data_IF_843947469792
#
_entry.id   IF_843947469792
#
_cell.length_a   1.000
_cell.length_b   1.000
_cell.length_c   1.000
_cell.angle_alpha   90.00
_cell.angle_beta   90.00
_cell.angle_gamma   90.00
#
_symmetry.space_group_name_H-M   'P 1'
#
loop_
_entity.id
_entity.type
_entity.pdbx_description
1 polymer ?
#
# COMPACT_ATOMS: atom_id res chain seq x y z
N UNK A 1 5.36 -2.78 25.84
CA UNK A 1 5.19 -1.52 24.32
C UNK A 1 4.19 -2.22 24.04
N UNK A 2 4.13 -3.36 23.16
CA UNK A 2 3.21 -3.75 22.40
C UNK A 2 1.45 -3.24 23.02
N UNK A 3 1.41 -3.60 24.25
CA UNK A 3 0.04 -3.33 25.33
C UNK A 3 -0.39 -1.99 24.84
N UNK A 4 0.36 -0.84 25.33
CA UNK A 4 0.23 0.68 24.78
C UNK A 4 -0.42 0.61 23.48
N UNK A 5 0.23 0.34 22.16
CA UNK A 5 -0.03 0.52 21.31
C UNK A 5 -1.84 0.08 20.94
N UNK A 6 -1.79 -1.43 21.52
CA UNK A 6 -2.97 -1.88 20.78
C UNK A 6 -4.00 -1.36 22.12
N UNK A 7 -4.17 -0.65 23.08
CA UNK A 7 -4.87 -0.02 24.10
C UNK A 7 -5.39 1.52 23.23
N UNK A 8 -4.07 2.02 22.58
CA UNK A 8 -4.47 3.37 21.72
C UNK A 8 -5.03 3.16 20.61
N UNK A 9 -5.03 2.38 20.01
CA UNK A 9 -5.51 1.23 18.92
C UNK A 9 -7.37 1.23 18.98
N UNK A 10 -7.54 0.45 20.64
CA UNK A 10 -8.79 0.38 20.20
C UNK A 10 -9.52 1.54 20.93
N UNK A 11 -8.88 3.01 21.32
CA UNK A 11 -9.89 3.81 21.31
C UNK A 11 -9.81 4.70 20.01
N UNK A 12 -9.79 4.71 19.12
CA UNK A 12 -9.91 5.28 17.49
C UNK A 12 -11.45 4.53 16.91
N UNK A 13 -11.85 5.41 15.97
CA UNK A 13 -13.25 5.38 15.95
C UNK A 13 -13.19 4.31 14.38
N UNK A 14 -14.28 3.37 14.20
CA UNK A 14 -14.21 2.75 13.42
C UNK A 14 -13.82 2.84 11.58
N UNK A 15 -13.43 4.31 11.36
CA UNK A 15 -12.55 4.62 10.40
C UNK A 15 -11.29 4.73 10.14
N UNK A 16 -10.58 5.37 11.43
CA UNK A 16 -9.51 5.31 11.64
C UNK A 16 -8.71 3.92 11.73
N UNK A 17 -9.61 3.36 12.56
CA UNK A 17 -9.62 1.41 12.66
C UNK A 17 -9.11 1.19 11.40
N UNK A 18 -10.28 1.15 10.48
CA UNK A 18 -10.17 0.69 9.12
C UNK A 18 -8.49 1.10 8.83
N UNK A 19 -8.51 2.34 8.26
CA UNK A 19 -7.17 3.11 7.81
C UNK A 19 -6.05 2.39 8.27
N UNK A 20 -5.98 2.03 9.85
CA UNK A 20 -4.65 1.76 10.47
C UNK A 20 -4.41 0.36 10.44
N UNK A 21 -5.69 -0.37 9.96
CA UNK A 21 -5.28 -1.86 9.56
C UNK A 21 -4.71 -2.42 7.85
N UNK A 22 -5.46 -1.47 7.16
CA UNK A 22 -4.98 -1.11 5.70
C UNK A 22 -3.69 -0.54 5.59
N UNK A 23 -3.54 0.35 6.68
CA UNK A 23 -1.56 0.90 6.18
C UNK A 23 -0.71 -0.25 6.87
N UNK A 24 -1.14 -1.02 7.49
CA UNK A 24 -0.41 -2.70 8.32
C UNK A 24 -0.13 -3.62 7.24
N UNK A 25 -1.39 -3.83 6.49
CA UNK A 25 -1.48 -4.87 5.46
C UNK A 25 -0.43 -3.87 4.22
N UNK A 26 -1.10 -3.20 3.11
CA UNK A 26 0.03 -1.97 2.74
C UNK A 26 1.56 -2.76 2.76
N UNK A 27 1.99 -2.12 3.78
CA UNK A 27 3.37 -2.13 4.40
C UNK A 27 3.78 -3.52 4.02
N UNK A 28 2.90 -4.57 4.84
CA UNK A 28 3.57 -6.35 4.98
C UNK A 28 3.41 -6.53 3.63
N UNK A 29 2.37 -6.12 2.82
CA UNK A 29 2.33 -6.86 1.24
C UNK A 29 3.42 -6.48 0.52
N UNK A 30 3.82 -4.82 0.70
CA UNK A 30 4.48 -4.57 -0.58
C UNK A 30 6.21 -5.18 -0.54
N UNK A 31 6.16 -5.59 0.74
CA UNK A 31 7.98 -5.53 0.94
C UNK A 31 7.99 -7.43 0.72
N UNK A 32 6.61 -7.97 0.41
CA UNK A 32 7.12 -9.46 -0.49
C UNK A 32 7.52 -9.36 -1.81
N UNK A 33 7.54 -7.85 -2.39
CA UNK A 33 8.24 -7.77 -3.69
C UNK A 33 9.74 -7.69 -3.95
N UNK A 34 10.43 -8.10 -2.71
CA UNK A 34 11.81 -7.92 -2.90
C UNK A 34 12.67 -8.94 -3.49
N UNK A 35 11.95 -9.73 -3.52
CA UNK A 35 12.49 -11.23 -4.53
C UNK A 35 12.83 -10.22 -5.97
N UNK A 36 12.09 -9.48 -6.49
CA UNK A 36 12.14 -9.48 -7.64
C UNK A 36 13.02 -8.93 -7.80
N UNK A 37 13.46 -8.26 -7.33
CA UNK A 37 14.45 -6.93 -7.28
C UNK A 37 16.06 -8.08 -7.24
N UNK A 38 15.66 -9.06 -6.29
CA UNK A 38 17.09 -10.08 -6.45
C UNK A 38 17.13 -11.01 -7.48
N UNK A 39 16.29 -11.21 -8.25
CA UNK A 39 16.30 -12.09 -9.61
C UNK A 39 16.84 -11.00 -10.55
N UNK A 40 16.85 -9.40 -10.45
CA UNK A 40 17.72 -8.64 -11.58
C UNK A 40 19.31 -8.52 -11.37
N UNK A 41 19.64 -8.98 -12.89
CA UNK A 41 20.98 -9.07 -12.96
C UNK A 41 21.51 -7.76 -12.83
N UNK A 42 22.56 -7.33 -12.10
CA UNK A 42 23.31 -6.37 -12.28
C UNK A 42 23.26 -5.49 -11.56
N UNK A 43 24.05 -4.39 -10.47
CA UNK A 43 23.53 -3.24 -9.61
C UNK A 43 23.21 -2.11 -10.67
N UNK A 44 23.82 -1.76 -12.27
CA UNK A 44 23.19 -0.95 -12.29
C UNK A 44 21.90 -0.80 -13.08
N UNK A 45 21.24 -1.82 -13.07
CA UNK A 45 19.71 -2.55 -13.60
C UNK A 45 18.94 -2.17 -12.47
N UNK A 46 19.33 -2.57 -11.33
CA UNK A 46 18.39 -2.16 -9.58
C UNK A 46 18.59 -0.68 -9.38
N UNK A 47 19.80 0.28 -9.89
CA UNK A 47 19.65 2.03 -9.68
C UNK A 47 18.64 2.22 -10.60
N UNK A 48 19.00 1.98 -11.63
CA UNK A 48 17.68 2.48 -12.65
C UNK A 48 16.32 2.18 -12.86
N UNK A 49 16.09 0.81 -12.41
CA UNK A 49 14.59 0.59 -11.72
C UNK A 49 14.12 1.77 -9.99
N UNK A 50 15.28 1.23 -9.39
CA UNK A 50 14.67 2.13 -8.07
C UNK A 50 14.39 3.91 -8.46
N UNK A 51 15.58 4.23 -9.59
CA UNK A 51 15.08 5.94 -10.14
C UNK A 51 14.11 6.00 -10.83
N UNK A 52 13.89 5.45 -11.65
CA UNK A 52 12.51 5.37 -12.25
C UNK A 52 11.04 5.01 -11.40
N UNK A 53 11.50 4.69 -10.25
CA UNK A 53 10.02 4.36 -9.62
C UNK A 53 10.33 6.09 -8.71
N UNK A 54 11.39 6.62 -8.46
CA UNK A 54 11.38 7.61 -7.99
C UNK A 54 10.99 8.67 -8.48
N UNK A 55 11.24 9.02 -9.74
CA UNK A 55 10.74 9.71 -10.89
C UNK A 55 9.09 9.74 -10.95
N UNK A 56 8.72 8.49 -11.07
CA UNK A 56 7.39 8.39 -11.50
C UNK A 56 6.16 8.54 -10.13
N UNK A 57 7.05 8.01 -8.74
CA UNK A 57 6.35 8.92 -7.63
C UNK A 57 6.64 10.55 -7.33
N UNK A 58 7.36 11.13 -7.73
CA UNK A 58 7.79 12.33 -7.89
C UNK A 58 6.19 13.38 -8.76
N UNK A 59 6.14 12.25 -10.14
CA UNK A 59 5.24 12.65 -11.08
C UNK A 59 4.05 12.66 -10.34
N UNK A 60 3.41 11.66 -9.43
CA UNK A 60 2.53 10.93 -8.82
C UNK A 60 1.91 12.12 -7.88
N UNK A 61 2.74 12.57 -6.88
CA UNK A 61 2.18 13.64 -5.99
C UNK A 61 1.99 14.91 -7.01
N UNK A 62 2.13 15.18 -8.22
CA UNK A 62 1.80 16.37 -8.89
C UNK A 62 0.31 16.33 -9.22
N UNK A 63 -0.19 14.57 -9.46
CA UNK A 63 -1.26 14.08 -10.09
C UNK A 63 -2.36 14.31 -9.17
N UNK A 64 -2.08 14.11 -7.95
CA UNK A 64 -2.30 13.67 -6.35
C UNK A 64 -4.01 14.62 -6.19
N UNK A 65 -3.64 15.97 -6.39
CA UNK A 65 -4.15 16.81 -6.44
C UNK A 65 -5.33 17.15 -7.13
N UNK A 66 -5.28 16.74 -8.21
CA UNK A 66 -6.24 16.75 -9.27
C UNK A 66 -7.71 15.42 -8.43
N UNK A 67 -7.06 14.79 -8.37
CA UNK A 67 -8.01 13.43 -7.71
C UNK A 67 -9.03 14.11 -5.84
N UNK A 68 -7.59 14.70 -5.41
CA UNK A 68 -8.19 15.19 -4.09
C UNK A 68 -8.96 16.51 -4.12
N UNK A 69 -8.99 17.12 -5.33
CA UNK A 69 -9.92 18.31 -5.90
C UNK A 69 -11.11 17.99 -6.64
N UNK A 70 -11.35 16.83 -7.23
CA UNK A 70 -12.29 16.21 -8.28
C UNK A 70 -13.22 15.23 -7.50
N UNK A 71 -12.67 14.35 -6.86
CA UNK A 71 -13.49 13.29 -6.55
C UNK A 71 -13.43 12.87 -5.08
N UNK A 72 -14.22 12.35 -4.93
CA UNK A 72 -15.20 11.99 -3.24
C UNK A 72 -14.26 10.55 -2.80
N UNK A 73 -14.24 11.22 -1.25
CA UNK A 73 -13.37 9.73 -0.60
C UNK A 73 -13.86 8.37 -0.61
N UNK A 74 -14.90 7.98 -1.36
CA UNK A 74 -15.58 6.49 -1.53
C UNK A 74 -15.47 6.40 -3.36
N UNK A 75 -15.35 7.18 -3.79
CA UNK A 75 -14.82 7.29 -5.08
C UNK A 75 -13.68 6.83 -5.32
N UNK A 76 -12.30 7.77 -4.24
CA UNK A 76 -11.12 6.97 -4.63
C UNK A 76 -10.65 5.83 -4.11
N UNK A 77 -11.11 6.00 -2.65
CA UNK A 77 -11.24 4.61 -2.27
C UNK A 77 -11.55 3.23 -3.06
N UNK A 78 -12.62 3.17 -4.27
CA UNK A 78 -13.25 2.38 -4.69
C UNK A 78 -11.97 1.90 -5.97
N UNK A 79 -11.45 3.21 -6.48
CA UNK A 79 -10.45 3.55 -7.51
C UNK A 79 -9.23 2.61 -7.01
N UNK A 80 -8.69 3.01 -5.50
CA UNK A 80 -7.96 2.23 -4.55
C UNK A 80 -7.91 0.05 -4.54
N UNK A 81 -9.05 0.19 -4.67
CA UNK A 81 -9.46 -1.40 -4.99
C UNK A 81 -8.71 -1.92 -6.00
N UNK A 82 -9.40 -1.35 -7.21
CA UNK A 82 -8.87 -1.72 -8.42
C UNK A 82 -7.49 -1.63 -8.66
N UNK A 83 -6.85 -0.19 -8.27
CA UNK A 83 -5.36 -0.39 -8.48
C UNK A 83 -4.25 -1.47 -7.60
N UNK A 84 -4.95 -1.92 -6.64
CA UNK A 84 -4.52 -3.57 -5.68
C UNK A 84 -4.55 -4.28 -6.96
N UNK A 85 -5.66 -4.85 -7.13
CA UNK A 85 -6.15 -5.88 -8.41
C UNK A 85 -5.04 -5.48 -9.11
N UNK A 86 -5.15 -4.66 -10.02
CA UNK A 86 -3.82 -4.40 -10.93
C UNK A 86 -2.20 -5.00 -10.37
N UNK A 87 -1.96 -4.70 -9.36
CA UNK A 87 -0.89 -4.78 -8.59
C UNK A 87 -0.34 -6.68 -8.82
N UNK A 88 -1.94 -7.44 -8.35
CA UNK A 88 -1.86 -8.97 -8.68
C UNK A 88 -1.53 -9.35 -10.03
N UNK A 89 -2.64 -8.89 -11.14
CA UNK A 89 -2.07 -9.21 -12.34
C UNK A 89 -0.46 -9.30 -12.55
N UNK A 90 -0.09 -7.89 -12.33
CA UNK A 90 1.51 -7.56 -12.82
C UNK A 90 2.26 -8.13 -12.25
N UNK A 91 2.36 -8.23 -11.04
CA UNK A 91 2.91 -9.76 -10.43
C UNK A 91 3.02 -10.98 -11.00
N UNK A 92 1.85 -11.47 -11.38
CA UNK A 92 1.82 -12.63 -12.33
C UNK A 92 3.02 -12.33 -13.44
N UNK A 93 2.79 -11.20 -14.30
CA UNK A 93 4.29 -11.18 -15.19
C UNK A 93 5.43 -11.55 -14.94
N UNK A 94 6.09 -11.83 -13.40
CA UNK A 94 7.35 -12.27 -13.20
C UNK A 94 7.26 -13.61 -13.52
N UNK A 95 6.27 -14.10 -13.57
CA UNK A 95 6.89 -16.03 -14.34
C UNK A 95 7.00 -16.10 -15.95
N UNK A 96 6.73 -14.76 -16.50
CA UNK A 96 7.36 -15.11 -17.73
C UNK A 96 8.76 -13.67 -17.71
N UNK A 97 8.93 -13.13 -17.18
CA UNK A 97 10.56 -12.34 -16.56
C UNK A 97 10.09 -11.48 -15.79
N UNK A 98 10.89 -11.62 -14.71
CA UNK A 98 11.18 -10.04 -13.78
C UNK A 98 11.17 -8.98 -14.06
N UNK A 99 11.79 -8.75 -15.04
CA UNK A 99 11.62 -7.58 -16.09
C UNK A 99 9.97 -7.05 -16.37
N UNK A 100 9.44 -8.17 -16.88
CA UNK A 100 7.79 -7.97 -17.57
C UNK A 100 6.59 -7.06 -15.74
N UNK A 101 6.99 -8.07 -14.84
CA UNK A 101 6.48 -7.45 -13.81
C UNK A 101 7.24 -5.55 -13.44
N UNK A 102 8.07 -5.23 -13.39
CA UNK A 102 8.68 -4.49 -13.11
C UNK A 102 8.30 -3.29 -14.18
N UNK A 103 8.57 -3.40 -15.43
CA UNK A 103 7.77 -2.81 -16.67
C UNK A 103 6.39 -2.31 -16.27
N UNK A 104 5.89 -3.80 -16.20
CA UNK A 104 4.15 -3.50 -16.11
C UNK A 104 3.59 -2.19 -14.59
N UNK A 105 4.28 -2.50 -13.42
CA UNK A 105 4.41 -1.88 -12.03
C UNK A 105 4.82 -0.69 -12.55
N UNK A 106 5.50 -0.12 -13.11
CA UNK A 106 6.24 1.21 -13.65
C UNK A 106 5.25 2.04 -14.56
N UNK A 107 4.64 1.32 -15.61
CA UNK A 107 3.47 1.86 -16.11
C UNK A 107 2.30 2.12 -15.33
N UNK A 108 1.92 1.18 -14.40
CA UNK A 108 0.88 0.96 -13.80
C UNK A 108 1.15 2.07 -12.42
N UNK A 109 2.05 2.28 -12.18
CA UNK A 109 2.65 3.26 -10.62
C UNK A 109 2.12 4.55 -10.80
N UNK A 110 1.87 5.29 -11.92
CA UNK A 110 1.94 6.86 -11.99
C UNK A 110 0.26 7.19 -11.40
N UNK A 111 -0.65 6.07 -12.30
CA UNK A 111 -1.58 6.31 -11.60
C UNK A 111 -2.36 5.58 -10.33
N UNK A 112 -1.92 4.36 -9.79
CA UNK A 112 -1.78 3.93 -8.43
C UNK A 112 -1.29 4.49 -7.79
N UNK A 113 -0.17 4.95 -8.03
CA UNK A 113 0.65 6.16 -6.73
C UNK A 113 -0.31 7.35 -6.51
N UNK A 114 -1.13 7.97 -7.61
CA UNK A 114 -1.79 8.94 -7.23
C UNK A 114 -2.86 8.81 -7.02
N UNK A 115 -3.70 7.80 -6.79
CA UNK A 115 -4.57 7.43 -6.19
C UNK A 115 -4.35 6.67 -4.82
N UNK A 116 -3.37 5.96 -4.02
CA UNK A 116 -3.32 6.15 -3.25
C UNK A 116 -3.03 7.01 -2.12
N UNK A 117 -1.82 7.92 -2.73
CA UNK A 117 -1.46 9.47 -2.63
C UNK A 117 -2.81 10.16 -2.17
N UNK A 118 -3.68 10.42 -2.90
CA UNK A 118 -4.77 10.95 -2.78
C UNK A 118 -5.43 10.42 -1.55
N UNK A 119 -5.96 9.16 -1.76
CA UNK A 119 -7.12 8.67 -0.72
C UNK A 119 -6.35 8.65 0.53
N UNK A 120 -4.93 8.85 0.80
CA UNK A 120 -3.83 9.08 2.06
C UNK A 120 -4.09 10.65 2.64
N UNK A 121 -4.30 11.53 1.85
CA UNK A 121 -4.50 12.64 2.09
C UNK A 121 -5.96 13.39 1.85
N UNK A 122 -6.93 12.70 1.42
CA UNK A 122 -8.06 13.09 1.76
C UNK A 122 -8.83 12.37 3.41
N UNK A 123 -8.29 10.87 3.64
CA UNK A 123 -8.02 10.57 5.00
C UNK A 123 -7.65 11.56 5.80
N UNK A 124 -6.40 11.98 5.62
CA UNK A 124 -6.20 12.93 6.56
C UNK A 124 -6.56 13.84 6.85
N UNK A 125 -7.00 14.95 5.95
CA UNK A 125 -8.01 15.64 5.78
C UNK A 125 -9.35 15.73 7.09
N UNK A 126 -9.83 14.45 6.72
CA UNK A 126 -10.65 13.96 7.34
C UNK A 126 -10.80 13.23 8.42
N UNK A 127 -9.50 12.68 9.29
CA UNK A 127 -8.85 12.88 10.48
C UNK A 127 -9.13 13.97 11.30
N UNK A 128 -7.99 15.20 10.82
CA UNK A 128 -7.37 16.44 11.41
C UNK A 128 -9.07 17.30 10.98
N UNK A 129 -9.82 17.17 10.76
CA UNK A 129 -11.25 17.90 10.80
C UNK A 129 -12.80 17.44 11.67
N UNK A 130 -12.42 16.13 12.41
CA UNK A 130 -12.97 15.71 13.02
C UNK A 130 -12.40 15.12 14.32
N UNK A 131 -11.24 15.06 14.51
CA UNK A 131 -10.31 14.32 15.48
C UNK A 131 -9.20 15.72 15.66
N UNK A 132 -9.00 16.96 15.85
CA UNK A 132 -7.63 17.55 16.01
C UNK A 132 -6.85 17.05 16.98
N UNK A 133 -7.62 17.34 18.19
CA UNK A 133 -6.96 16.79 19.97
C UNK A 133 -5.92 15.47 19.49
N UNK A 134 -6.70 14.49 18.61
CA UNK A 134 -5.86 12.99 18.49
C UNK A 134 -5.34 12.58 17.37
N UNK A 135 -4.88 13.60 16.34
CA UNK A 135 -3.80 13.73 15.41
C UNK A 135 -2.37 13.29 15.96
N UNK A 136 -1.59 13.83 16.61
CA UNK A 136 -0.13 13.36 17.21
C UNK A 136 -0.41 12.03 17.60
N UNK A 137 -1.58 11.56 18.42
CA UNK A 137 -1.66 9.70 18.66
C UNK A 137 -1.82 9.27 17.07
N UNK A 138 -2.88 9.59 16.90
CA UNK A 138 -2.81 9.11 15.13
C UNK A 138 -1.47 9.04 14.64
N UNK A 139 -0.97 9.71 14.15
CA UNK A 139 0.40 9.95 13.63
C UNK A 139 1.42 8.82 14.18
N UNK A 140 1.55 8.69 15.64
CA UNK A 140 2.50 7.78 16.31
C UNK A 140 2.13 6.34 16.16
N UNK A 141 0.67 6.01 16.37
CA UNK A 141 0.30 4.96 16.50
C UNK A 141 0.66 4.51 14.31
N UNK A 142 0.03 5.16 13.40
CA UNK A 142 0.34 4.78 12.26
C UNK A 142 1.14 4.32 11.84
N UNK A 143 2.51 5.13 12.51
CA UNK A 143 4.24 5.19 11.94
C UNK A 143 4.71 4.21 12.73
N UNK A 144 4.13 3.61 14.01
CA UNK A 144 4.31 2.14 14.65
C UNK A 144 3.87 1.17 13.57
N UNK A 145 2.57 1.27 13.69
CA UNK A 145 1.95 0.06 13.07
C UNK A 145 2.68 -0.32 11.32
N UNK A 146 3.06 0.97 10.78
CA UNK A 146 3.39 0.83 9.18
C UNK A 146 4.86 0.01 9.83
N UNK A 147 5.62 0.44 10.81
CA UNK A 147 7.41 -0.27 10.50
C UNK A 147 6.94 -1.74 11.27
N UNK A 148 6.02 -1.87 11.99
CA UNK A 148 5.73 -2.91 12.32
C UNK A 148 4.94 -4.17 11.00
N UNK A 149 4.38 -3.54 10.19
CA UNK A 149 3.81 -4.10 8.64
C UNK A 149 5.67 -4.53 8.22
N UNK A 150 6.29 -3.38 7.92
CA UNK A 150 7.42 -3.82 7.00
C UNK A 150 8.01 -4.10 7.94
N UNK A 151 8.63 -4.63 8.77
CA UNK A 151 9.18 -5.43 9.35
C UNK A 151 8.56 -7.21 9.52
N UNK A 152 7.38 -6.92 9.38
CA UNK A 152 6.84 -8.43 9.47
C UNK A 152 6.76 -9.06 7.83
N UNK A 153 6.66 -8.19 6.96
CA UNK A 153 7.03 -7.94 5.23
C UNK A 153 8.28 -8.60 4.79
N UNK A 154 9.63 -8.05 5.50
CA UNK A 154 10.79 -8.11 5.15
C UNK A 154 11.06 -9.61 5.76
N UNK A 155 10.73 -9.74 6.95
CA UNK A 155 10.83 -11.08 7.47
C UNK A 155 10.74 -12.19 6.81
N UNK A 156 9.15 -12.00 7.08
CA UNK A 156 8.43 -13.11 5.94
C UNK A 156 9.21 -13.76 4.93
N UNK A 157 9.27 -12.16 4.02
CA UNK A 157 9.65 -12.70 2.33
C UNK A 157 11.13 -13.28 2.39
N UNK A 158 12.28 -12.51 3.56
CA UNK A 158 13.47 -13.48 3.68
C UNK A 158 13.21 -14.75 3.91
N UNK A 159 12.52 -15.11 5.05
CA UNK A 159 12.92 -16.51 5.69
C UNK A 159 12.36 -17.48 3.93
N UNK A 160 10.99 -16.69 3.53
CA UNK A 160 10.18 -17.66 2.46
C UNK A 160 11.88 -17.52 1.05
N UNK A 161 12.44 -16.70 0.86
CA UNK A 161 13.20 -16.57 -0.26
C UNK A 161 14.46 -17.85 0.00
N UNK A 162 14.75 -17.63 1.57
CA UNK A 162 16.04 -18.35 2.27
C UNK A 162 15.91 -20.06 1.64
N UNK A 163 14.33 -20.79 2.39
CA UNK A 163 14.33 -21.90 2.10
C UNK A 163 13.04 -22.51 0.97
N UNK A 164 12.68 -21.26 0.08
CA UNK A 164 11.75 -21.82 -0.89
C UNK A 164 11.87 -20.98 -2.29
N UNK A 165 12.78 -20.13 -2.53
CA UNK A 165 13.10 -19.26 -3.42
C UNK A 165 11.98 -18.10 -3.40
N UNK A 166 12.57 -17.41 -5.04
CA UNK A 166 11.81 -15.94 -5.14
C UNK A 166 10.56 -16.48 -5.82
N UNK A 167 10.90 -17.54 -6.56
CA UNK A 167 9.24 -17.55 -7.41
C UNK A 167 7.86 -17.93 -6.25
N UNK A 168 8.06 -19.07 -4.92
CA UNK A 168 7.23 -19.01 -4.13
C UNK A 168 7.19 -18.02 -3.06
N UNK A 169 7.60 -16.92 -2.87
CA UNK A 169 7.41 -15.50 -2.23
C UNK A 169 6.29 -14.35 -3.36
N UNK A 170 6.76 -14.66 -4.94
CA UNK A 170 5.61 -13.66 -5.62
C UNK A 170 4.44 -14.34 -5.54
N UNK A 171 4.52 -15.77 -5.70
CA UNK A 171 2.95 -16.85 -5.30
C UNK A 171 2.23 -16.21 -3.99
N UNK A 172 3.20 -16.15 -2.74
CA UNK A 172 2.36 -15.71 -1.74
C UNK A 172 1.96 -14.20 -1.49
N UNK A 173 2.82 -13.46 -2.43
CA UNK A 173 2.17 -12.45 -2.69
C UNK A 173 1.25 -12.30 -3.43
N UNK A 174 1.15 -12.67 -4.86
CA UNK A 174 -0.16 -12.80 -5.27
C UNK A 174 -1.48 -13.03 -4.57
N UNK A 175 -1.33 -14.18 -3.49
CA UNK A 175 -2.34 -14.74 -2.46
C UNK A 175 -2.97 -13.74 -1.65
N UNK A 176 -1.59 -13.28 -0.89
CA UNK A 176 -1.87 -12.12 -0.34
C UNK A 176 -2.87 -10.88 -0.82
N UNK A 177 -2.11 -10.34 -1.89
CA UNK A 177 -3.19 -9.30 -2.52
C UNK A 177 -4.64 -9.62 -3.33
N UNK A 178 -4.62 -11.14 -3.51
CA UNK A 178 -6.02 -11.37 -3.90
C UNK A 178 -6.71 -11.24 -3.00
N UNK A 179 -6.49 -11.72 -1.68
CA UNK A 179 -7.39 -12.15 -0.02
C UNK A 179 -7.19 -10.19 0.44
N UNK A 180 -6.41 -10.01 0.24
CA UNK A 180 -6.68 -8.39 0.70
C UNK A 180 -7.75 -7.90 -0.25
N UNK A 181 -7.31 -7.73 -1.24
CA UNK A 181 -8.44 -7.15 -2.59
C UNK A 181 -9.88 -7.22 -2.46
N UNK A 182 -9.75 -8.67 -1.68
CA UNK A 182 -11.68 -9.44 -1.81
C UNK A 182 -12.11 -8.74 -0.39
N UNK A 183 -11.08 -8.73 0.83
CA UNK A 183 -11.25 -7.97 1.89
C UNK A 183 -11.66 -6.25 1.82
N UNK A 184 -11.21 -5.91 0.53
CA UNK A 184 -11.20 -4.38 0.70
C UNK A 184 -12.78 -4.23 -0.08
N UNK A 185 -13.03 -5.20 -1.22
CA UNK A 185 -14.56 -5.07 -2.26
C UNK A 185 -15.36 -5.80 -1.04
N UNK A 186 -15.09 -6.69 -0.01
CA UNK A 186 -16.10 -6.97 0.94
C UNK A 186 -16.58 -5.51 1.73
N UNK A 187 -15.96 -4.36 1.91
CA UNK A 187 -15.90 -3.14 2.62
C UNK A 187 -16.25 -2.12 1.39
N UNK A 188 -16.66 -2.33 0.09
CA UNK A 188 -16.60 -1.01 -0.88
C UNK A 188 -17.31 0.27 -1.01
N UNK A 189 -18.44 -0.22 -0.15
CA UNK A 189 -19.11 1.06 0.62
C UNK A 189 -18.68 1.54 1.95
N UNK A 190 -17.80 0.68 2.72
CA UNK A 190 -17.23 1.50 3.95
C UNK A 190 -17.63 3.42 3.81
N UNK A 191 -17.00 3.82 2.87
CA UNK A 191 -16.55 5.60 2.61
C UNK A 191 -17.63 5.76 2.28
N UNK A 192 -18.57 5.31 1.64
CA UNK A 192 -20.11 6.27 0.99
C UNK A 192 -20.71 6.48 2.16
N UNK A 193 -21.09 6.76 3.63
CA UNK A 193 -21.29 8.00 4.55
C UNK A 193 -20.34 8.47 5.27
N UNK A 194 -18.87 8.83 4.51
CA UNK A 194 -18.18 9.59 5.18
C UNK A 194 -17.43 10.72 3.91
N UNK A 195 -18.31 11.84 5.12
CA UNK A 195 -18.18 13.18 3.97
C UNK A 195 -17.02 13.87 5.18
N UNK A 196 -16.59 14.25 3.89
CA UNK A 196 -15.24 15.22 4.09
C UNK A 196 -15.90 16.45 3.92
N UNK A 197 -16.05 17.35 5.17
CA UNK A 197 -16.36 18.81 5.22
C UNK A 197 -15.12 19.75 4.94
#
# INVERSE_FOLDING_TARGET
>A
MITKYFNQFNKFDKVTKFRLTNAFLIAAGMNLLYPVLADLKGEYLVAWVISAFMIIETLAVKTNRYFVDNFSLSLIYKLSIIAHINFTLVAGLYFWNPLYMIYGDMIAAILDVSIFSAFSIMLNNYLTNNYPESMNEFQIVRNSIWADGILLGLFTVTAITYFFGNSVAIILFIIFNICFSSWLICNWKFYDDVRIN
#
